data_IF_140372584481
#
_entry.id   IF_140372584481
#
_cell.length_a   1.000
_cell.length_b   1.000
_cell.length_c   1.000
_cell.angle_alpha   90.00
_cell.angle_beta   90.00
_cell.angle_gamma   90.00
#
_symmetry.space_group_name_H-M   'P 1'
#
loop_
_entity.id
_entity.type
_entity.pdbx_description
1 polymer ?
#
# COMPACT_ATOMS: atom_id res chain seq x y z
N UNK A 1 49.27 8.67 -17.05
CA UNK A 1 48.77 9.90 -15.82
C UNK A 1 47.31 8.56 -15.35
N UNK A 2 47.34 8.45 -13.96
CA UNK A 2 46.42 7.21 -13.52
C UNK A 2 46.22 8.07 -11.97
N UNK A 3 44.84 7.69 -11.73
CA UNK A 3 43.88 7.72 -10.20
C UNK A 3 43.85 6.84 -9.92
N UNK A 4 44.33 6.74 -8.42
CA UNK A 4 43.04 6.76 -7.70
C UNK A 4 44.03 7.40 -6.08
N UNK A 5 43.32 7.60 -5.15
CA UNK A 5 41.67 7.29 -4.46
C UNK A 5 41.14 8.09 -3.36
N UNK A 6 40.24 7.40 -2.82
CA UNK A 6 39.20 7.87 -1.28
C UNK A 6 40.07 8.50 -0.10
N UNK A 7 39.50 8.66 0.62
CA UNK A 7 39.61 8.24 2.42
C UNK A 7 39.68 8.74 3.15
N UNK A 8 38.37 9.83 3.75
CA UNK A 8 38.58 10.28 4.93
C UNK A 8 36.26 10.24 4.70
N UNK A 9 35.95 9.49 5.98
CA UNK A 9 34.33 9.40 6.07
C UNK A 9 34.31 8.48 7.14
N UNK A 10 33.55 8.47 8.44
CA UNK A 10 33.66 7.78 9.52
C UNK A 10 34.95 7.84 10.38
N UNK A 11 34.73 8.66 11.16
CA UNK A 11 35.43 8.97 12.34
C UNK A 11 35.39 9.53 13.51
N UNK A 12 33.59 9.47 13.80
CA UNK A 12 32.93 10.77 15.07
C UNK A 12 32.18 9.48 15.98
N UNK A 13 31.21 8.41 15.20
CA UNK A 13 30.67 7.46 15.73
C UNK A 13 31.08 6.55 16.42
N UNK A 14 32.13 5.82 16.74
CA UNK A 14 32.60 4.94 17.42
C UNK A 14 33.07 5.35 19.02
N UNK A 15 33.57 6.70 19.00
CA UNK A 15 33.90 6.91 20.48
C UNK A 15 32.91 7.03 21.64
N UNK A 16 31.84 7.16 21.27
CA UNK A 16 31.14 7.38 21.71
C UNK A 16 30.31 6.65 22.86
N UNK A 17 29.88 4.80 21.95
CA UNK A 17 30.37 3.65 22.72
C UNK A 17 31.30 3.28 23.22
N UNK A 18 32.13 3.04 23.27
CA UNK A 18 33.67 2.64 23.67
C UNK A 18 33.35 3.44 25.03
N UNK A 19 33.29 4.97 24.81
CA UNK A 19 33.17 5.84 25.91
C UNK A 19 31.74 5.83 27.14
N UNK A 20 31.00 5.42 26.63
CA UNK A 20 29.85 4.85 27.03
C UNK A 20 29.89 3.88 28.48
N UNK A 21 30.26 2.62 27.10
CA UNK A 21 30.47 1.17 27.82
C UNK A 21 31.32 1.28 28.99
N UNK A 22 32.80 2.05 29.06
CA UNK A 22 33.67 2.32 30.05
C UNK A 22 33.01 2.74 31.33
N UNK A 23 32.51 3.80 30.77
CA UNK A 23 31.56 4.57 32.31
C UNK A 23 30.76 3.40 33.03
N UNK A 24 30.24 3.14 32.38
CA UNK A 24 28.76 1.68 33.13
C UNK A 24 29.90 0.81 33.41
N UNK A 25 30.71 0.37 33.06
CA UNK A 25 31.35 -0.53 33.61
C UNK A 25 32.17 0.16 34.79
N UNK A 26 32.64 1.48 34.69
CA UNK A 26 33.44 2.01 36.23
C UNK A 26 32.41 2.14 37.55
N UNK A 27 30.89 2.70 36.84
CA UNK A 27 30.25 2.65 38.06
C UNK A 27 29.82 1.25 38.95
N UNK A 28 29.46 0.47 37.70
CA UNK A 28 29.35 -1.32 38.24
C UNK A 28 30.15 -1.63 39.27
N UNK A 29 31.77 -1.58 38.66
CA UNK A 29 32.59 -2.18 39.57
C UNK A 29 33.00 -1.01 40.66
N UNK A 30 32.83 0.07 40.93
CA UNK A 30 32.99 0.67 42.01
C UNK A 30 31.16 0.54 42.65
N UNK A 31 30.52 0.37 42.65
CA UNK A 31 29.78 -0.33 43.54
C UNK A 31 28.56 1.04 44.18
N UNK A 32 28.82 2.07 42.68
CA UNK A 32 27.94 3.36 42.97
C UNK A 32 26.39 3.51 42.63
N UNK A 33 25.91 2.50 42.75
CA UNK A 33 24.62 2.16 42.51
C UNK A 33 23.74 2.78 43.85
N UNK A 34 22.99 4.18 43.97
CA UNK A 34 22.28 4.88 44.98
C UNK A 34 20.52 3.86 44.64
N UNK A 35 20.80 2.78 45.66
CA UNK A 35 19.44 1.87 45.28
C UNK A 35 18.03 2.36 46.36
N UNK A 36 17.60 3.62 45.86
CA UNK A 36 16.48 4.50 46.42
C UNK A 36 15.41 5.17 45.75
N UNK A 37 15.75 4.94 44.48
CA UNK A 37 14.91 5.40 43.44
C UNK A 37 14.53 4.81 42.54
N UNK A 38 13.92 3.46 42.31
CA UNK A 38 14.02 2.72 41.33
C UNK A 38 12.47 1.24 41.10
N UNK A 39 11.93 1.51 42.67
CA UNK A 39 10.82 0.53 42.74
C UNK A 39 9.54 0.85 41.81
N UNK A 40 9.49 2.26 40.54
CA UNK A 40 8.00 2.10 40.16
C UNK A 40 8.80 2.39 38.72
N UNK A 41 9.65 2.30 38.29
CA UNK A 41 10.73 2.56 36.92
C UNK A 41 10.75 0.95 36.06
N UNK A 42 11.17 0.35 36.97
CA UNK A 42 11.75 -1.29 36.29
C UNK A 42 10.77 -1.57 35.62
N UNK A 43 9.58 -1.50 36.04
CA UNK A 43 8.10 -2.41 34.87
C UNK A 43 8.10 -1.77 34.27
N UNK A 44 8.41 -1.10 33.75
CA UNK A 44 8.55 -0.40 32.25
C UNK A 44 9.66 -0.63 31.25
N UNK A 45 10.27 -1.69 31.91
CA UNK A 45 11.56 -2.24 31.11
C UNK A 45 11.04 -3.32 30.08
N UNK A 46 11.42 -2.58 28.66
CA UNK A 46 11.75 -2.66 27.37
C UNK A 46 10.46 -3.98 27.01
N UNK A 47 9.22 -2.96 26.75
CA UNK A 47 8.16 -3.69 26.15
C UNK A 47 8.69 -3.70 24.23
N UNK A 48 9.67 -5.21 23.63
CA UNK A 48 9.65 -4.94 22.46
C UNK A 48 9.34 -3.93 21.28
N UNK A 49 10.30 -3.15 21.24
CA UNK A 49 9.36 -2.22 19.66
C UNK A 49 8.74 -3.46 18.53
N UNK A 50 7.60 -3.65 18.62
CA UNK A 50 6.55 -4.43 18.21
C UNK A 50 6.90 -3.70 16.20
N UNK A 51 7.65 -2.84 15.96
CA UNK A 51 7.84 -2.37 14.71
C UNK A 51 8.72 -3.65 14.43
N UNK A 52 9.91 -3.66 14.95
CA UNK A 52 11.27 -4.01 14.85
C UNK A 52 11.27 -5.63 14.73
N UNK A 53 10.36 -6.03 15.79
CA UNK A 53 10.36 -7.73 16.09
C UNK A 53 9.48 -7.63 14.79
N UNK A 54 8.28 -7.02 14.06
CA UNK A 54 7.44 -8.01 12.93
C UNK A 54 8.59 -7.53 11.97
N UNK A 55 9.38 -6.19 11.77
CA UNK A 55 10.56 -6.93 10.90
C UNK A 55 11.32 -7.54 10.95
N UNK A 56 12.02 -7.93 11.71
CA UNK A 56 12.94 -9.16 12.32
C UNK A 56 12.02 -10.97 11.53
N UNK A 57 10.54 -10.84 12.41
CA UNK A 57 10.16 -11.62 12.31
C UNK A 57 10.12 -12.14 10.27
N UNK A 58 9.83 -10.97 9.57
CA UNK A 58 9.83 -11.06 8.15
C UNK A 58 10.49 -11.03 7.58
N UNK A 59 11.86 -10.73 8.33
CA UNK A 59 13.36 -10.75 7.38
C UNK A 59 13.74 -12.35 7.58
N UNK A 60 13.29 -12.87 9.09
CA UNK A 60 13.36 -14.65 8.89
C UNK A 60 12.49 -15.22 8.41
N UNK A 61 11.25 -14.86 7.52
CA UNK A 61 10.22 -15.80 6.95
C UNK A 61 9.41 -16.33 8.16
N UNK A 62 9.35 -15.71 9.75
CA UNK A 62 8.61 -16.43 10.47
C UNK A 62 7.17 -15.49 10.28
N UNK A 63 6.64 -15.88 8.94
CA UNK A 63 5.49 -15.34 8.83
C UNK A 63 4.41 -15.73 9.95
N UNK A 64 4.40 -16.85 10.86
CA UNK A 64 3.36 -17.43 12.36
C UNK A 64 3.31 -15.92 12.88
N UNK A 65 5.06 -15.87 13.59
CA UNK A 65 5.08 -14.68 14.41
C UNK A 65 4.97 -13.31 13.85
N UNK A 66 5.06 -13.21 12.47
CA UNK A 66 4.61 -11.59 12.52
C UNK A 66 3.13 -11.45 11.87
N UNK A 67 2.13 -12.36 12.13
CA UNK A 67 1.03 -12.45 11.65
C UNK A 67 0.29 -11.66 13.53
N UNK A 68 0.80 -12.74 14.32
CA UNK A 68 0.09 -12.33 15.85
C UNK A 68 0.72 -11.02 16.21
N UNK A 69 2.08 -9.95 15.93
CA UNK A 69 2.53 -8.90 16.11
C UNK A 69 2.27 -8.12 15.22
N UNK A 70 1.84 -8.11 14.34
CA UNK A 70 0.84 -7.45 13.24
C UNK A 70 -0.23 -7.26 13.93
N UNK A 71 -1.28 -8.46 14.47
CA UNK A 71 -2.18 -8.35 14.92
C UNK A 71 -2.61 -7.22 16.40
N UNK A 72 -1.29 -7.26 16.55
CA UNK A 72 -1.49 -6.14 17.78
C UNK A 72 -1.03 -5.12 17.42
N UNK A 73 0.00 -4.83 16.87
CA UNK A 73 0.11 -3.57 15.83
C UNK A 73 -1.02 -2.51 15.42
N UNK A 74 -1.77 -3.28 14.31
CA UNK A 74 -2.87 -2.79 13.96
C UNK A 74 -4.45 -2.27 14.41
N UNK A 75 -4.01 -3.17 15.87
CA UNK A 75 -4.89 -2.52 17.03
C UNK A 75 -4.49 -1.63 17.95
N UNK A 76 -3.55 -1.44 18.38
CA UNK A 76 -3.06 -0.25 18.64
C UNK A 76 -2.26 1.06 18.02
N UNK A 77 -2.94 1.22 16.73
CA UNK A 77 -2.39 1.87 15.68
C UNK A 77 -3.55 1.90 14.50
N UNK A 78 -4.52 2.00 14.54
CA UNK A 78 -5.29 1.51 13.59
C UNK A 78 -5.53 2.27 12.36
N UNK A 79 -5.04 3.85 12.35
CA UNK A 79 -4.81 4.39 11.28
C UNK A 79 -3.56 4.29 10.62
N UNK A 80 -2.46 3.79 11.04
CA UNK A 80 -1.08 4.04 10.87
C UNK A 80 -1.04 3.19 9.45
N UNK A 81 -0.06 3.67 8.35
CA UNK A 81 -0.14 3.14 7.07
C UNK A 81 1.13 2.11 7.17
N UNK A 82 1.99 2.19 8.31
CA UNK A 82 2.89 1.16 8.22
C UNK A 82 2.48 0.14 9.39
N UNK A 83 1.84 0.19 10.11
CA UNK A 83 1.04 -1.10 10.60
C UNK A 83 0.67 -2.22 9.70
N UNK A 84 -0.45 -1.40 8.67
CA UNK A 84 -1.16 -2.15 7.90
C UNK A 84 -0.62 -2.76 6.87
N UNK A 85 1.08 -2.00 6.31
CA UNK A 85 1.94 -2.53 5.52
C UNK A 85 2.60 -3.99 5.89
N UNK A 86 2.76 -3.97 7.67
CA UNK A 86 3.65 -5.03 7.84
C UNK A 86 2.32 -6.58 8.01
N UNK A 87 1.12 -5.91 8.44
CA UNK A 87 0.10 -6.80 8.65
C UNK A 87 0.42 -7.55 7.17
N UNK A 88 -0.01 -6.88 5.83
CA UNK A 88 -0.06 -7.26 4.70
C UNK A 88 0.93 -8.16 4.18
N UNK A 89 2.37 -7.79 4.62
CA UNK A 89 3.26 -8.81 4.14
C UNK A 89 3.59 -10.10 5.00
N UNK A 90 3.11 -9.82 6.62
CA UNK A 90 2.68 -11.02 7.21
C UNK A 90 1.83 -12.37 6.57
N UNK A 91 0.77 -12.15 5.69
CA UNK A 91 -0.11 -12.73 5.13
C UNK A 91 0.00 -13.46 3.40
N UNK A 92 1.82 -13.08 3.14
CA UNK A 92 1.99 -13.22 1.81
C UNK A 92 2.47 -14.51 1.36
N UNK A 93 2.59 -15.55 2.09
CA UNK A 93 2.55 -17.07 2.31
C UNK A 93 1.24 -17.58 1.63
N UNK A 94 0.24 -16.57 2.45
CA UNK A 94 -0.97 -16.59 2.58
C UNK A 94 -1.72 -16.19 1.54
N UNK A 95 -1.60 -16.01 0.16
CA UNK A 95 -2.02 -15.18 -0.63
C UNK A 95 -3.81 -15.18 -0.87
N UNK A 96 -3.99 -16.78 -0.52
CA UNK A 96 -5.72 -17.39 -0.75
C UNK A 96 -6.48 -17.05 0.34
N UNK A 97 -5.86 -16.52 1.81
CA UNK A 97 -6.62 -15.98 3.38
C UNK A 97 -7.00 -14.82 2.85
N UNK A 98 -8.46 -14.45 3.09
CA UNK A 98 -9.46 -13.68 3.21
C UNK A 98 -8.22 -12.48 4.44
N UNK A 99 -7.60 -12.40 5.08
CA UNK A 99 -6.66 -11.40 5.85
C UNK A 99 -5.85 -10.71 5.01
N UNK A 100 -4.83 -11.76 3.73
CA UNK A 100 -4.14 -10.81 3.11
C UNK A 100 -5.18 -9.63 2.74
N UNK A 101 -6.33 -10.43 1.63
CA UNK A 101 -7.19 -9.02 1.14
C UNK A 101 -7.55 -8.35 1.76
N UNK A 102 -8.29 -8.61 3.03
CA UNK A 102 -8.33 -7.08 3.71
C UNK A 102 -7.27 -6.26 4.19
N UNK A 103 -6.47 -6.88 4.77
CA UNK A 103 -4.47 -5.65 5.08
C UNK A 103 -4.53 -4.65 3.45
N UNK A 104 -4.61 -5.55 2.26
CA UNK A 104 -4.37 -4.79 0.87
C UNK A 104 -5.78 -4.10 0.82
N UNK A 105 -7.16 -4.19 1.10
CA UNK A 105 -7.80 -3.12 1.05
C UNK A 105 -7.83 -2.37 1.80
N UNK A 106 -7.47 -2.14 2.93
CA UNK A 106 -7.27 -1.02 3.59
C UNK A 106 -6.39 -0.12 3.29
N UNK A 107 -5.16 -0.38 3.13
CA UNK A 107 -3.73 0.19 2.33
C UNK A 107 -4.34 0.74 1.10
N UNK A 108 -4.99 0.43 0.18
CA UNK A 108 -6.04 0.82 -0.91
C UNK A 108 -7.31 1.76 -0.77
N UNK A 109 -7.89 1.48 -0.04
CA UNK A 109 -9.59 2.40 0.06
C UNK A 109 -9.25 3.01 1.73
N UNK A 110 -9.00 3.16 2.74
CA UNK A 110 -8.76 3.36 4.27
C UNK A 110 -7.61 4.58 3.68
N UNK A 111 -8.12 6.13 4.50
CA UNK A 111 -7.61 7.01 4.54
C UNK A 111 -6.38 6.87 5.55
N UNK A 112 -5.42 6.15 5.77
CA UNK A 112 -4.35 5.52 6.40
C UNK A 112 -2.93 6.81 6.23
N UNK A 113 -2.84 7.41 7.45
CA UNK A 113 -1.29 7.68 7.89
C UNK A 113 -0.38 7.36 8.27
N UNK A 114 0.93 8.11 7.11
CA UNK A 114 0.89 9.26 6.60
C UNK A 114 0.01 8.87 5.18
N UNK A 115 -1.27 9.95 4.86
CA UNK A 115 -1.18 9.75 3.23
C UNK A 115 -0.34 9.18 2.16
N UNK A 116 -0.54 9.31 1.63
CA UNK A 116 0.31 8.81 0.41
C UNK A 116 0.02 9.30 -1.41
N UNK A 117 1.24 10.06 -2.38
CA UNK A 117 0.11 10.26 -3.34
C UNK A 117 -0.52 8.84 -4.29
N UNK A 118 -0.97 9.41 -5.30
CA UNK A 118 -1.80 8.48 -6.52
C UNK A 118 -0.99 7.63 -6.82
N UNK A 119 0.35 7.34 -6.98
CA UNK A 119 1.10 6.81 -7.38
C UNK A 119 1.61 5.55 -6.92
N UNK A 120 1.91 6.10 -5.39
CA UNK A 120 2.07 5.00 -4.61
C UNK A 120 1.02 4.08 -4.13
N UNK A 121 -0.37 4.50 -4.17
CA UNK A 121 -1.23 3.51 -4.39
C UNK A 121 -1.33 2.47 -5.47
N UNK A 122 -1.34 3.16 -6.83
CA UNK A 122 -1.00 2.35 -8.10
C UNK A 122 -0.09 1.38 -7.87
N UNK A 123 0.93 1.44 -7.16
CA UNK A 123 2.15 0.86 -6.83
C UNK A 123 1.28 -0.54 -6.25
N UNK A 124 1.17 0.18 -4.76
CA UNK A 124 0.79 -0.97 -3.98
C UNK A 124 -0.33 -1.86 -4.05
N UNK A 125 -1.36 -1.20 -5.44
CA UNK A 125 -2.32 -2.18 -5.84
C UNK A 125 -1.76 -3.25 -7.01
N UNK A 126 -0.91 -2.41 -7.94
CA UNK A 126 0.04 -3.54 -8.44
C UNK A 126 0.95 -4.37 -8.25
N UNK A 127 1.31 -4.38 -6.90
CA UNK A 127 1.84 -5.53 -6.11
C UNK A 127 0.90 -6.33 -5.27
N UNK A 128 0.13 -5.88 -5.21
CA UNK A 128 -1.35 -6.79 -4.44
C UNK A 128 -1.50 -7.90 -5.75
N UNK A 129 -2.17 -6.98 -6.82
CA UNK A 129 -2.12 -7.69 -8.67
C UNK A 129 -0.86 -9.08 -8.52
N UNK A 130 0.32 -8.44 -8.72
CA UNK A 130 1.47 -9.42 -8.95
C UNK A 130 1.21 -10.83 -7.86
N UNK A 131 1.48 -10.33 -6.41
CA UNK A 131 0.91 -11.26 -5.27
C UNK A 131 0.02 -11.90 -5.27
N UNK A 132 -1.58 -11.50 -5.40
CA UNK A 132 -2.53 -12.66 -5.85
C UNK A 132 -2.89 -13.04 -7.38
N UNK A 133 -1.47 -13.56 -8.05
CA UNK A 133 -1.74 -13.61 -9.15
C UNK A 133 -2.68 -13.61 -10.47
N UNK A 134 -2.59 -12.27 -10.08
CA UNK A 134 -3.62 -11.46 -10.60
C UNK A 134 -4.77 -11.67 -10.69
N UNK A 135 -5.47 -11.91 -9.82
CA UNK A 135 -6.76 -12.49 -9.43
C UNK A 135 -7.81 -11.05 -8.35
N UNK A 136 -8.32 -10.45 -9.19
CA UNK A 136 -9.15 -9.42 -8.59
C UNK A 136 -9.68 -10.01 -7.45
N UNK A 137 -9.38 -9.59 -6.49
CA UNK A 137 -10.52 -10.06 -4.89
C UNK A 137 -11.20 -9.37 -3.95
N UNK A 138 -10.77 -7.35 -5.04
CA UNK A 138 -11.41 -6.54 -3.91
C UNK A 138 -13.33 -6.77 -4.38
N UNK A 139 -14.04 -5.76 -3.56
CA UNK A 139 -14.85 -5.38 -4.07
C UNK A 139 -15.72 -4.47 -5.66
N UNK A 140 -16.40 -4.68 -6.05
CA UNK A 140 -16.97 -3.52 -7.21
C UNK A 140 -16.73 -2.06 -6.74
N UNK A 141 -17.44 -1.87 -5.34
CA UNK A 141 -17.37 -0.59 -4.87
C UNK A 141 -16.02 -0.26 -4.67
N UNK A 142 -15.04 -1.05 -4.04
CA UNK A 142 -13.49 -0.48 -3.99
C UNK A 142 -12.52 -0.51 -5.07
N UNK A 143 -13.15 -1.28 -6.18
CA UNK A 143 -12.53 -1.01 -7.57
C UNK A 143 -12.93 0.73 -8.09
N UNK A 144 -14.28 0.78 -7.82
CA UNK A 144 -14.86 1.90 -8.28
C UNK A 144 -14.42 2.90 -8.01
N UNK A 145 -13.89 2.97 -6.58
CA UNK A 145 -13.03 4.22 -5.51
C UNK A 145 -12.00 3.85 -6.02
N UNK A 146 -11.06 3.38 -6.49
CA UNK A 146 -9.57 3.50 -6.89
C UNK A 146 -9.69 4.18 -8.18
N UNK A 147 -10.72 3.44 -9.33
CA UNK A 147 -10.26 3.78 -10.22
C UNK A 147 -11.18 5.18 -10.85
N UNK A 148 -12.08 5.67 -9.92
CA UNK A 148 -12.63 6.93 -10.05
C UNK A 148 -11.30 7.87 -9.71
N UNK A 149 -10.80 8.03 -8.14
CA UNK A 149 -9.88 8.48 -7.77
C UNK A 149 -8.25 8.96 -9.19
N UNK A 150 -8.09 7.37 -9.76
CA UNK A 150 -7.37 7.48 -10.93
C UNK A 150 -7.27 8.49 -11.40
N UNK A 151 -8.76 8.20 -12.03
CA UNK A 151 -9.43 9.23 -13.18
C UNK A 151 -9.34 10.46 -13.35
N UNK A 152 -9.53 11.13 -12.10
CA UNK A 152 -9.96 12.42 -11.01
C UNK A 152 -8.23 12.84 -10.90
N UNK A 153 -6.91 11.83 -10.58
CA UNK A 153 -5.55 12.33 -10.92
C UNK A 153 -5.26 12.41 -12.14
N UNK A 154 -5.86 11.92 -13.29
CA UNK A 154 -5.12 11.69 -14.76
C UNK A 154 -4.18 10.59 -14.89
N UNK A 155 -4.40 9.46 -13.74
CA UNK A 155 -3.91 8.22 -14.22
C UNK A 155 -4.68 7.15 -15.08
N UNK A 156 -4.92 7.52 -16.12
CA UNK A 156 -5.71 7.07 -16.86
C UNK A 156 -5.28 5.46 -16.90
N UNK A 157 -4.23 5.03 -17.80
CA UNK A 157 -3.27 3.82 -17.93
C UNK A 157 -3.80 3.13 -16.55
N UNK A 158 -3.44 3.34 -15.21
CA UNK A 158 -3.78 2.70 -14.57
C UNK A 158 -5.22 2.38 -13.89
N UNK A 159 -6.14 3.25 -14.32
CA UNK A 159 -7.96 2.84 -14.46
C UNK A 159 -8.58 2.06 -15.29
N UNK A 160 -7.76 2.09 -16.54
CA UNK A 160 -8.02 1.39 -17.85
C UNK A 160 -8.05 -0.06 -17.35
N UNK A 161 -7.45 -1.09 -16.63
CA UNK A 161 -7.52 -2.36 -16.53
C UNK A 161 -8.75 -2.46 -15.41
N UNK A 162 -9.07 -1.70 -14.31
CA UNK A 162 -10.38 -1.86 -13.58
C UNK A 162 -11.78 -1.54 -14.00
N UNK A 163 -12.03 -0.25 -15.14
CA UNK A 163 -12.80 -0.68 -16.28
C UNK A 163 -13.16 -1.64 -17.15
N UNK A 164 -12.17 -1.92 -17.18
CA UNK A 164 -12.53 -3.15 -18.39
C UNK A 164 -12.50 -4.59 -17.73
N UNK A 165 -12.57 -4.26 -16.48
CA UNK A 165 -12.91 -5.75 -15.62
C UNK A 165 -13.65 -5.60 -15.16
N UNK A 166 -14.28 -4.46 -14.82
CA UNK A 166 -15.80 -4.13 -14.68
C UNK A 166 -17.09 -4.44 -14.95
N UNK A 167 -16.61 -3.94 -16.78
CA UNK A 167 -17.68 -3.58 -17.77
C UNK A 167 -17.48 -5.21 -18.38
N UNK A 168 -16.60 -6.28 -17.62
CA UNK A 168 -16.47 -7.74 -18.20
C UNK A 168 -17.66 -8.42 -17.05
N UNK A 169 -18.05 -7.83 -15.99
CA UNK A 169 -19.14 -8.67 -15.37
C UNK A 169 -20.32 -9.01 -16.00
N UNK A 170 -21.01 -9.93 -15.54
CA UNK A 170 -22.23 -10.71 -16.47
C UNK A 170 -23.13 -9.55 -16.58
N UNK A 171 -23.56 -9.04 -15.45
CA UNK A 171 -24.22 -7.63 -15.61
C UNK A 171 -23.86 -6.06 -14.74
N UNK A 172 -22.73 -5.64 -16.07
CA UNK A 172 -22.64 -4.21 -15.64
C UNK A 172 -22.71 -2.97 -14.42
N UNK A 173 -22.63 -2.78 -13.70
CA UNK A 173 -23.28 -2.01 -12.74
C UNK A 173 -23.06 -0.70 -13.37
N UNK A 174 -24.01 0.26 -12.66
CA UNK A 174 -24.78 1.61 -13.05
C UNK A 174 -22.76 2.02 -13.12
N UNK A 175 -21.90 2.31 -11.65
CA UNK A 175 -20.79 2.48 -11.70
C UNK A 175 -19.93 1.98 -12.72
N UNK A 176 -20.06 0.87 -12.79
CA UNK A 176 -19.31 0.64 -14.37
C UNK A 176 -18.76 1.02 -15.54
N UNK A 177 -20.49 1.44 -15.58
CA UNK A 177 -20.63 2.23 -17.05
C UNK A 177 -20.62 3.97 -17.02
N UNK A 178 -21.12 4.26 -15.97
CA UNK A 178 -20.69 5.81 -15.48
C UNK A 178 -18.92 6.03 -15.41
N UNK A 179 -17.99 5.14 -14.64
CA UNK A 179 -16.73 4.91 -14.74
C UNK A 179 -16.15 4.92 -16.01
N UNK A 180 -16.60 3.95 -17.19
CA UNK A 180 -16.23 3.89 -18.54
C UNK A 180 -16.66 5.33 -19.12
N UNK A 181 -17.69 5.82 -18.62
CA UNK A 181 -17.78 7.20 -19.82
C UNK A 181 -17.10 7.67 -19.17
N UNK A 182 -16.86 8.42 -17.94
CA UNK A 182 -16.02 9.47 -17.53
C UNK A 182 -14.71 8.64 -18.03
N UNK A 183 -13.90 7.69 -18.18
CA UNK A 183 -12.43 7.46 -18.77
C UNK A 183 -12.71 7.69 -19.81
N UNK A 184 -13.41 7.13 -20.67
CA UNK A 184 -13.49 7.72 -22.28
C UNK A 184 -13.66 8.84 -22.58
N UNK A 185 -14.33 9.96 -21.86
CA UNK A 185 -13.93 11.35 -21.95
C UNK A 185 -12.68 11.60 -21.28
N UNK A 186 -12.28 11.18 -20.32
CA UNK A 186 -11.17 11.54 -19.80
C UNK A 186 -9.63 11.52 -21.13
N UNK A 187 -9.78 10.32 -21.94
CA UNK A 187 -8.80 10.12 -22.84
C UNK A 187 -9.07 10.65 -24.27
N UNK A 188 -10.62 11.07 -24.46
CA UNK A 188 -10.75 12.07 -25.67
C UNK A 188 -9.87 12.95 -25.71
N UNK A 189 -10.20 13.64 -23.86
CA UNK A 189 -9.57 15.24 -23.84
C UNK A 189 -7.62 15.17 -23.77
N UNK A 190 -7.67 13.70 -23.34
CA UNK A 190 -6.09 13.55 -23.81
C UNK A 190 -5.60 13.19 -25.06
N UNK A 191 -6.64 13.19 -25.91
CA UNK A 191 -5.83 13.02 -27.62
C UNK A 191 -5.87 11.71 -27.68
N UNK A 192 -6.22 10.54 -26.75
CA UNK A 192 -5.94 9.59 -26.91
C UNK A 192 -6.75 8.76 -27.68
N UNK A 193 -7.25 8.79 -28.98
CA UNK A 193 -8.20 7.97 -29.51
C UNK A 193 -8.25 6.41 -29.33
N UNK A 194 -7.30 6.16 -29.63
CA UNK A 194 -7.04 4.35 -29.31
C UNK A 194 -8.10 4.29 -27.92
N UNK A 195 -7.79 4.87 -26.73
CA UNK A 195 -7.50 4.10 -25.87
C UNK A 195 -9.03 4.31 -25.63
N UNK A 196 -9.78 6.07 -26.04
CA UNK A 196 -11.42 6.17 -26.00
C UNK A 196 -11.89 5.17 -26.49
N UNK A 197 -12.09 4.80 -27.97
CA UNK A 197 -12.60 4.04 -29.03
C UNK A 197 -12.56 2.31 -27.96
N UNK A 198 -10.99 2.33 -27.34
CA UNK A 198 -11.18 0.85 -26.61
C UNK A 198 -12.44 0.50 -25.26
N UNK A 199 -12.11 1.54 -24.48
CA UNK A 199 -13.57 2.01 -23.76
C UNK A 199 -14.90 2.02 -23.88
N UNK A 200 -14.97 3.46 -25.07
CA UNK A 200 -16.31 3.19 -25.34
C UNK A 200 -16.93 2.11 -26.38
N UNK A 201 -16.11 1.29 -27.16
CA UNK A 201 -16.37 0.36 -27.92
C UNK A 201 -16.99 -0.58 -26.85
N UNK A 202 -16.20 -0.95 -25.68
CA UNK A 202 -16.18 -1.78 -24.69
C UNK A 202 -17.66 -1.66 -23.82
N UNK A 203 -17.89 -0.54 -23.81
CA UNK A 203 -19.06 0.35 -22.96
C UNK A 203 -20.48 -0.31 -24.05
N UNK A 204 -20.04 -0.02 -25.17
CA UNK A 204 -21.03 -0.49 -26.63
C UNK A 204 -21.28 -1.89 -26.16
N UNK A 205 -20.37 -2.64 -26.70
CA UNK A 205 -20.70 -4.37 -26.16
C UNK A 205 -21.61 -4.74 -25.46
N UNK A 206 -20.70 -4.11 -24.64
CA UNK A 206 -21.39 -4.44 -23.42
C UNK A 206 -22.98 -3.60 -22.54
N UNK A 207 -23.31 -2.77 -23.14
CA UNK A 207 -24.35 -1.94 -22.33
C UNK A 207 -25.15 -0.83 -23.27
N UNK A 208 -25.35 -1.25 -24.75
CA UNK A 208 -25.83 -0.68 -26.01
C UNK A 208 -26.84 0.22 -25.13
N UNK A 209 -27.72 -0.48 -24.57
CA UNK A 209 -28.85 0.46 -24.17
C UNK A 209 -28.60 1.28 -22.90
N UNK A 210 -27.56 1.78 -22.48
CA UNK A 210 -27.45 2.20 -21.31
C UNK A 210 -27.01 4.05 -21.52
N UNK A 211 -28.05 4.39 -20.82
CA UNK A 211 -27.60 6.11 -20.68
C UNK A 211 -26.35 6.46 -21.26
N UNK A 212 -25.64 5.77 -20.63
CA UNK A 212 -23.53 6.44 -20.89
C UNK A 212 -23.63 6.24 -22.22
N UNK A 213 -23.70 5.03 -22.72
CA UNK A 213 -23.43 4.74 -24.40
C UNK A 213 -24.28 5.66 -25.16
N UNK A 214 -25.64 5.72 -24.89
CA UNK A 214 -26.30 6.75 -25.63
C UNK A 214 -25.75 8.66 -25.78
N UNK A 215 -25.45 8.68 -24.62
CA UNK A 215 -24.59 9.84 -24.22
C UNK A 215 -22.96 10.16 -25.11
N UNK A 216 -22.42 8.92 -25.06
CA UNK A 216 -20.96 9.05 -26.46
C UNK A 216 -21.55 8.88 -27.72
N UNK A 217 -22.55 8.48 -27.88
CA UNK A 217 -23.22 8.73 -29.25
C UNK A 217 -23.72 9.62 -29.41
N UNK A 218 -24.47 10.60 -28.79
CA UNK A 218 -24.98 12.03 -29.25
C UNK A 218 -23.19 12.61 -29.58
N UNK A 219 -22.30 12.65 -28.76
CA UNK A 219 -21.43 13.41 -28.74
C UNK A 219 -20.09 13.32 -29.79
N UNK A 220 -20.03 11.66 -30.19
CA UNK A 220 -19.01 12.00 -31.25
C UNK A 220 -19.48 11.02 -32.65
N UNK A 221 -20.78 10.42 -32.54
CA UNK A 221 -21.03 9.71 -34.00
C UNK A 221 -21.48 8.32 -33.35
N UNK A 222 -21.18 7.30 -34.37
CA UNK A 222 -20.90 5.75 -34.51
C UNK A 222 -19.78 5.75 -34.10
N UNK A 223 -18.98 5.19 -33.32
CA UNK A 223 -17.77 4.74 -32.58
C UNK A 223 -17.12 3.74 -32.81
#
# INVERSE_FOLDING_TARGET
>A
LASPDAGIAFDAHAGGIMTGALASFAIRKLGWERREVMDETEVEAERPDLYAATRSALGKLEFAAARELTARLVKQHPDEREAWQLRWRAWRDRVDDPAFHDAARRLLIERLKPAVGVDQEIATFNDYLQQSGRKLRLASVDLLTLANRWVEAGRLPAAEPICLALLGAAEPEEGSRRLAMRLALAWQEAGNAEAFRRIAGRLYARCPNSAEAGNLQRLFGEI
#
